data_IF_497111682833
#
_entry.id   IF_497111682833
#
_cell.length_a   1.000
_cell.length_b   1.000
_cell.length_c   1.000
_cell.angle_alpha   90.00
_cell.angle_beta   90.00
_cell.angle_gamma   90.00
#
_symmetry.space_group_name_H-M   'P 1'
#
loop_
_entity.id
_entity.type
_entity.pdbx_description
1 polymer ?
#
# COMPACT_ATOMS: atom_id res chain seq x y z
N UNK A 1 4.63 4.85 -7.47
CA UNK A 1 3.94 4.31 -7.59
C UNK A 1 3.63 3.30 -8.00
N UNK A 2 3.54 1.79 -8.66
CA UNK A 2 2.51 0.97 -9.61
C UNK A 2 2.25 -0.39 -8.64
N UNK A 3 1.27 -0.98 -9.09
CA UNK A 3 0.77 -2.27 -8.39
C UNK A 3 1.15 -3.09 -9.43
N UNK A 4 1.90 -4.05 -9.87
CA UNK A 4 2.32 -4.90 -10.35
C UNK A 4 2.05 -6.70 -10.24
N UNK A 5 1.32 -6.90 -11.01
CA UNK A 5 1.00 -8.75 -11.12
C UNK A 5 2.34 -9.67 -11.40
N UNK A 6 2.81 -10.00 -10.96
CA UNK A 6 4.23 -11.21 -11.06
C UNK A 6 3.47 -12.73 -11.04
N UNK A 7 3.48 -13.20 -12.46
CA UNK A 7 3.11 -14.64 -12.37
C UNK A 7 4.93 -15.16 -12.46
N UNK A 8 4.47 -16.33 -11.70
CA UNK A 8 6.01 -17.31 -11.68
C UNK A 8 5.90 -18.49 -12.53
N UNK A 9 6.68 -19.07 -12.64
CA UNK A 9 6.80 -20.51 -13.47
C UNK A 9 5.99 -21.16 -13.34
N UNK A 10 6.02 -21.23 -11.77
CA UNK A 10 4.77 -22.48 -11.16
C UNK A 10 3.20 -21.96 -12.11
N UNK A 11 3.01 -20.95 -12.17
CA UNK A 11 1.69 -20.41 -12.34
C UNK A 11 0.82 -19.23 -11.30
N UNK A 12 1.88 -19.62 -10.04
CA UNK A 12 1.56 -18.42 -8.85
C UNK A 12 1.47 -17.43 -9.47
N UNK A 13 0.97 -16.24 -8.31
CA UNK A 13 0.37 -14.80 -9.38
C UNK A 13 1.36 -14.04 -7.62
N UNK A 14 1.55 -13.34 -7.66
CA UNK A 14 2.32 -12.52 -6.77
C UNK A 14 1.83 -10.86 -7.07
N UNK A 15 1.57 -10.20 -5.89
CA UNK A 15 1.03 -8.83 -6.08
C UNK A 15 1.90 -7.98 -5.16
N UNK A 16 3.02 -7.32 -6.28
CA UNK A 16 3.85 -6.36 -5.31
C UNK A 16 3.06 -4.69 -5.88
N UNK A 17 3.88 -3.93 -4.39
CA UNK A 17 3.35 -2.38 -4.76
C UNK A 17 5.24 -2.00 -4.82
N UNK A 18 5.18 -1.39 -6.21
CA UNK A 18 6.57 -1.11 -6.57
C UNK A 18 6.67 0.63 -6.29
N UNK A 19 7.79 0.84 -6.16
CA UNK A 19 8.18 2.08 -5.22
C UNK A 19 8.32 3.13 -6.97
N UNK A 20 8.86 4.35 -7.07
CA UNK A 20 9.26 4.85 -8.14
C UNK A 20 10.39 4.77 -8.35
N UNK A 21 11.16 3.86 -8.02
CA UNK A 21 12.73 3.24 -8.19
C UNK A 21 12.16 1.82 -9.21
N UNK A 22 11.00 1.22 -9.04
CA UNK A 22 10.59 0.48 -9.46
C UNK A 22 11.41 -1.12 -8.47
N UNK A 23 11.15 -0.52 -7.10
CA UNK A 23 11.63 -1.81 -6.62
C UNK A 23 9.98 -1.64 -5.74
N UNK A 24 9.94 -3.14 -4.97
CA UNK A 24 8.92 -3.79 -3.98
C UNK A 24 9.02 -2.60 -3.03
N UNK A 25 8.24 -2.00 -2.34
CA UNK A 25 7.49 -1.58 -1.27
C UNK A 25 7.78 -2.82 0.16
N UNK A 26 9.03 -2.55 1.09
CA UNK A 26 9.77 -3.38 1.62
C UNK A 26 8.06 -3.79 3.14
N UNK A 27 7.68 -2.81 3.75
CA UNK A 27 6.74 -3.07 4.66
C UNK A 27 5.06 -3.36 3.60
N UNK A 28 4.98 -3.23 2.49
CA UNK A 28 3.81 -3.98 1.85
C UNK A 28 4.16 -5.37 1.81
N UNK A 29 5.22 -5.53 1.43
CA UNK A 29 5.63 -7.24 0.88
C UNK A 29 5.78 -7.70 1.85
N UNK A 30 6.23 -7.68 2.88
CA UNK A 30 6.31 -8.34 4.43
C UNK A 30 4.66 -8.04 4.32
N UNK A 31 4.03 -7.17 4.76
CA UNK A 31 2.56 -7.52 5.12
C UNK A 31 1.97 -8.42 4.34
N UNK A 32 1.75 -8.40 2.15
CA UNK A 32 1.35 -9.31 2.12
C UNK A 32 1.90 -10.63 1.59
N UNK A 33 3.28 -11.41 2.23
CA UNK A 33 3.85 -12.56 2.57
C UNK A 33 3.02 -12.97 4.02
N UNK A 34 3.05 -12.09 4.73
CA UNK A 34 2.79 -12.64 6.29
C UNK A 34 1.07 -12.43 6.53
N UNK A 35 0.54 -11.95 6.20
CA UNK A 35 -1.40 -11.70 6.63
C UNK A 35 -1.73 -11.95 5.17
N UNK A 36 -1.74 -11.29 4.09
CA UNK A 36 -2.72 -11.64 2.99
C UNK A 36 -2.61 -12.75 1.91
N UNK A 37 -1.39 -13.34 1.92
CA UNK A 37 -1.24 -14.89 0.77
C UNK A 37 -1.41 -16.13 1.45
N UNK A 38 -2.17 -16.27 2.99
CA UNK A 38 -2.40 -17.33 3.16
C UNK A 38 -4.10 -17.46 3.12
N UNK A 39 -4.64 -16.25 3.20
CA UNK A 39 -6.12 -16.30 3.13
C UNK A 39 -7.12 -15.66 1.99
N UNK A 40 -6.06 -15.09 1.02
CA UNK A 40 -6.74 -14.22 0.32
C UNK A 40 -6.01 -14.39 -1.32
N UNK A 41 -7.59 -14.45 -2.58
CA UNK A 41 -7.10 -14.44 -3.93
C UNK A 41 -5.91 -13.14 -4.39
N UNK A 42 -5.35 -13.16 -5.33
CA UNK A 42 -4.57 -12.44 -5.93
C UNK A 42 -5.05 -10.92 -6.00
N UNK A 43 -6.15 -11.28 -6.81
CA UNK A 43 -7.30 -10.23 -6.95
C UNK A 43 -7.59 -9.48 -5.75
N UNK A 44 -8.13 -9.86 -4.69
CA UNK A 44 -7.99 -8.85 -3.29
C UNK A 44 -7.22 -8.64 -2.83
N UNK A 45 -6.27 -9.07 -2.99
CA UNK A 45 -4.64 -8.61 -2.56
C UNK A 45 -4.33 -7.42 -3.88
N UNK A 46 -4.60 -7.16 -4.88
CA UNK A 46 -4.37 -6.11 -5.46
C UNK A 46 -5.41 -4.78 -5.27
N UNK A 47 -6.26 -5.42 -4.82
CA UNK A 47 -7.18 -4.09 -4.08
C UNK A 47 -7.23 -3.65 -2.57
N UNK A 48 -6.05 -4.27 -1.72
CA UNK A 48 -5.54 -4.00 -0.60
C UNK A 48 -4.31 -2.99 -1.17
N UNK A 49 -3.80 -3.43 -2.02
CA UNK A 49 -2.39 -2.60 -2.35
C UNK A 49 -2.44 -0.97 -3.36
N UNK A 50 -3.93 -1.99 -4.22
CA UNK A 50 -4.44 -0.03 -4.30
C UNK A 50 -4.94 0.75 -3.37
N UNK A 51 -5.55 0.30 -2.37
CA UNK A 51 -5.60 1.12 -0.99
C UNK A 51 -4.53 1.90 -0.48
N UNK A 52 -3.46 1.04 -0.18
CA UNK A 52 -2.00 1.36 0.46
C UNK A 52 -1.52 2.21 -0.76
N UNK A 53 -1.59 2.11 -2.36
CA UNK A 53 -0.95 3.19 -3.00
C UNK A 53 -1.76 4.49 -2.89
N UNK A 54 -3.09 4.39 -2.61
CA UNK A 54 -4.14 5.67 -2.26
C UNK A 54 -3.13 6.42 -1.24
N UNK A 55 -3.02 5.59 0.32
CA UNK A 55 -2.50 6.33 1.40
C UNK A 55 -1.42 6.71 0.95
N UNK A 56 -0.53 6.19 0.74
CA UNK A 56 1.35 6.70 -0.12
C UNK A 56 0.89 7.90 -1.11
N UNK A 57 0.60 7.92 -1.74
CA UNK A 57 0.23 9.09 -2.48
C UNK A 57 -0.78 10.31 -1.79
N UNK A 58 -1.25 10.24 -0.78
CA UNK A 58 -1.75 11.44 -0.11
C UNK A 58 -0.73 11.82 0.44
N UNK A 59 0.26 10.65 1.47
CA UNK A 59 1.14 10.81 2.14
C UNK A 59 2.63 11.95 1.38
N UNK A 60 2.55 11.64 0.10
CA UNK A 60 3.68 12.45 -0.64
C UNK A 60 3.05 13.60 -1.25
N UNK A 61 1.83 13.91 -1.57
CA UNK A 61 1.22 14.94 -1.82
C UNK A 61 1.23 16.11 -0.68
N UNK A 62 1.16 15.68 0.64
CA UNK A 62 1.18 16.57 1.66
C UNK A 62 2.42 16.65 2.19
N UNK A 63 3.27 15.84 2.13
CA UNK A 63 4.80 15.81 2.62
C UNK A 63 4.54 15.35 3.92
N UNK A 64 3.95 14.18 4.29
CA UNK A 64 3.21 13.47 5.50
C UNK A 64 3.88 11.94 5.49
N UNK A 65 4.46 11.41 6.96
CA UNK A 65 4.65 10.18 6.95
C UNK A 65 4.38 9.83 8.21
N UNK A 66 3.36 8.88 7.91
CA UNK A 66 2.22 8.46 8.72
C UNK A 66 2.56 7.39 9.99
N UNK A 67 3.59 6.65 9.14
CA UNK A 67 4.30 5.68 10.07
C UNK A 67 5.41 6.30 11.35
N UNK A 68 5.84 7.59 10.99
CA UNK A 68 6.79 8.56 11.74
C UNK A 68 5.94 9.38 12.88
N UNK A 69 4.44 9.48 12.33
CA UNK A 69 3.29 10.30 13.39
C UNK A 69 3.11 9.34 14.46
N UNK A 70 2.57 8.06 13.61
CA UNK A 70 2.27 7.07 14.76
C UNK A 70 2.83 6.82 15.81
N UNK A 71 4.59 6.27 15.29
CA UNK A 71 5.54 6.37 16.36
C UNK A 71 5.10 7.18 17.23
N UNK A 72 5.15 8.61 17.07
CA UNK A 72 4.93 9.90 17.56
C UNK A 72 4.08 10.15 18.64
N UNK A 73 3.25 9.03 18.28
CA UNK A 73 1.69 9.18 19.27
C UNK A 73 0.60 10.27 18.65
N UNK A 74 0.96 10.35 17.64
CA UNK A 74 0.24 11.58 16.71
C UNK A 74 -0.43 10.78 15.33
N UNK A 75 -1.74 11.16 15.50
CA UNK A 75 -2.33 10.11 14.38
C UNK A 75 -3.38 11.06 12.92
N UNK A 76 -3.61 11.00 12.07
CA UNK A 76 -4.63 11.45 11.49
C UNK A 76 -6.01 12.33 11.91
N UNK A 77 -6.28 13.63 11.72
CA UNK A 77 -7.30 14.27 11.87
C UNK A 77 -8.63 14.00 11.41
N UNK A 78 -9.41 14.21 11.73
CA UNK A 78 -10.69 13.93 11.05
C UNK A 78 -10.66 14.87 9.81
N UNK A 79 -10.00 16.13 9.37
CA UNK A 79 -10.16 16.66 7.95
C UNK A 79 -9.29 15.56 7.59
N UNK A 80 -7.92 15.27 8.30
CA UNK A 80 -7.22 14.15 7.22
C UNK A 80 -7.67 13.38 6.39
N UNK A 81 -8.82 12.52 7.23
CA UNK A 81 -9.32 11.47 6.88
C UNK A 81 -10.27 11.56 5.59
N UNK A 82 -11.01 12.47 5.82
CA UNK A 82 -11.32 13.33 4.68
C UNK A 82 -11.17 13.56 3.85
N UNK A 83 -10.07 13.65 3.63
CA UNK A 83 -8.97 14.11 2.68
C UNK A 83 -8.43 13.23 1.84
N UNK A 84 -8.56 12.28 2.67
CA UNK A 84 -7.92 10.66 2.69
C UNK A 84 -8.72 10.19 1.34
N UNK A 85 -10.15 9.87 1.65
CA UNK A 85 -11.35 9.36 0.91
C UNK A 85 -11.25 10.15 -0.49
N UNK A 86 -11.11 11.58 -0.31
CA UNK A 86 -11.74 12.34 -1.65
C UNK A 86 -10.48 12.63 -2.42
N UNK A 87 -8.97 12.63 -2.09
CA UNK A 87 -8.29 13.55 -3.03
C UNK A 87 -7.80 12.10 -4.11
N UNK A 88 -8.16 11.12 -4.03
CA UNK A 88 -7.55 10.47 -5.49
C UNK A 88 -8.71 9.50 -5.81
N UNK A 89 -9.81 9.63 -6.09
CA UNK A 89 -10.89 8.96 -6.93
C UNK A 89 -10.54 9.17 -8.34
#
# INVERSE_FOLDING_TARGET
MRVAVQKFKSGERYVFLLGDNGLPDFWVTHFVTQKLRMNHAATSIEQYLKSIKHLKVWEKINGRNLLDEIYNGSVPSRDDIKEIKEHCA
#
